data_IF_141507957615
#
_entry.id   IF_141507957615
#
_cell.length_a   1.000
_cell.length_b   1.000
_cell.length_c   1.000
_cell.angle_alpha   90.00
_cell.angle_beta   90.00
_cell.angle_gamma   90.00
#
_symmetry.space_group_name_H-M   'P 1'
#
loop_
_entity.id
_entity.type
_entity.pdbx_description
1 polymer ?
#
# COMPACT_ATOMS: atom_id res chain seq x y z
N UNK A 1 1.78 -4.62 22.82
CA UNK A 1 3.05 -4.17 22.50
C UNK A 1 2.77 -4.28 20.99
N UNK A 2 2.81 -3.17 20.12
CA UNK A 2 3.55 -3.20 18.85
C UNK A 2 4.69 -3.59 18.63
N UNK A 3 5.59 -4.68 17.92
CA UNK A 3 6.57 -5.63 17.72
C UNK A 3 7.30 -4.79 16.72
N UNK A 4 7.01 -3.88 15.78
CA UNK A 4 7.56 -3.31 15.04
C UNK A 4 6.47 -1.84 13.78
N UNK A 5 6.90 -1.50 13.03
CA UNK A 5 6.18 -0.63 12.16
C UNK A 5 6.54 -0.91 10.74
N UNK A 6 5.71 -1.46 9.91
CA UNK A 6 5.38 -1.60 8.17
C UNK A 6 5.44 -0.14 7.95
N UNK A 7 6.36 0.55 7.08
CA UNK A 7 6.26 1.59 6.12
C UNK A 7 5.89 0.95 4.94
N UNK A 8 4.77 2.03 4.28
CA UNK A 8 4.84 1.75 2.78
C UNK A 8 4.58 3.10 2.26
N UNK A 9 5.64 2.85 0.91
CA UNK A 9 6.10 4.18 0.17
C UNK A 9 5.35 3.76 -0.73
N UNK A 10 4.31 4.42 -1.10
CA UNK A 10 3.54 4.92 -2.48
C UNK A 10 4.30 5.90 -3.31
N UNK A 11 4.77 5.31 -4.57
CA UNK A 11 5.20 6.03 -5.35
C UNK A 11 4.56 7.15 -6.38
N UNK A 12 4.10 5.93 -7.10
CA UNK A 12 3.34 6.74 -8.30
C UNK A 12 2.59 5.98 -9.32
N UNK A 13 1.75 6.19 -9.93
CA UNK A 13 0.82 4.60 -10.95
C UNK A 13 1.03 5.30 -12.21
N UNK A 14 1.02 4.55 -13.11
CA UNK A 14 0.91 4.56 -14.57
C UNK A 14 0.52 3.77 -15.20
N UNK A 15 -0.51 4.27 -16.48
CA UNK A 15 -1.47 3.65 -17.14
C UNK A 15 -2.13 3.47 -16.61
N UNK A 16 -3.52 4.06 -15.57
CA UNK A 16 -4.63 3.86 -14.91
C UNK A 16 -5.64 4.01 -16.49
N UNK A 17 -6.35 2.76 -16.39
CA UNK A 17 -7.00 2.54 -17.36
C UNK A 17 -8.48 3.27 -16.69
N UNK A 18 -8.89 4.29 -16.45
CA UNK A 18 -10.26 4.79 -15.92
C UNK A 18 -10.84 4.63 -17.10
N UNK A 19 -12.16 3.64 -16.86
CA UNK A 19 -13.27 3.95 -17.77
C UNK A 19 -13.57 5.14 -18.72
N UNK A 20 -13.75 5.66 -19.71
CA UNK A 20 -14.23 6.72 -20.66
C UNK A 20 -13.19 8.30 -19.88
N UNK A 21 -12.52 8.55 -18.97
CA UNK A 21 -12.14 9.66 -18.61
C UNK A 21 -10.69 10.09 -19.40
N UNK A 22 -10.73 10.53 -20.97
CA UNK A 22 -10.22 11.44 -21.09
C UNK A 22 -10.02 13.00 -20.18
N UNK A 23 -9.51 12.98 -19.69
CA UNK A 23 -9.60 14.59 -18.80
C UNK A 23 -9.12 14.97 -17.31
N UNK A 24 -10.09 14.63 -16.50
CA UNK A 24 -9.75 14.90 -15.24
C UNK A 24 -10.00 13.50 -14.29
N UNK A 25 -9.13 12.87 -13.51
CA UNK A 25 -9.12 11.64 -12.63
C UNK A 25 -8.07 12.13 -11.91
N UNK A 26 -8.51 11.89 -10.19
CA UNK A 26 -8.11 12.63 -9.24
C UNK A 26 -7.53 11.14 -8.57
N UNK A 27 -6.81 10.23 -8.76
CA UNK A 27 -6.65 9.27 -7.69
C UNK A 27 -6.29 9.16 -6.66
N UNK A 28 -6.69 8.43 -5.86
CA UNK A 28 -6.30 8.51 -4.24
C UNK A 28 -5.99 6.62 -4.18
N UNK A 29 -5.45 6.01 -3.07
CA UNK A 29 -5.03 4.78 -2.72
C UNK A 29 -4.96 4.73 -1.48
N UNK A 30 -6.33 3.85 -0.91
CA UNK A 30 -6.53 3.18 0.21
C UNK A 30 -5.77 1.80 0.37
N UNK A 31 -5.17 1.97 1.51
CA UNK A 31 -4.04 0.97 1.57
C UNK A 31 -5.18 0.49 2.90
N UNK A 32 -5.02 -0.79 3.09
CA UNK A 32 -5.43 -1.65 4.16
C UNK A 32 -4.56 -2.55 4.34
N UNK A 33 -4.20 -2.94 5.59
CA UNK A 33 -3.57 -3.82 6.11
C UNK A 33 -4.45 -4.64 7.49
N UNK A 34 -4.60 -5.51 7.28
CA UNK A 34 -5.77 -6.10 8.58
C UNK A 34 -6.55 -5.28 8.78
N UNK A 35 -7.07 -4.68 9.99
CA UNK A 35 -7.81 -4.11 10.49
C UNK A 35 -7.24 -2.50 10.52
N UNK A 36 -6.36 -2.39 9.92
CA UNK A 36 -5.87 -1.42 9.55
C UNK A 36 -6.41 -0.28 8.41
N UNK A 37 -6.88 1.01 8.20
CA UNK A 37 -6.49 1.21 6.74
C UNK A 37 -6.32 2.95 7.08
N UNK A 38 -5.41 2.85 6.11
CA UNK A 38 -5.29 4.59 5.56
C UNK A 38 -5.40 4.69 4.12
N UNK A 39 -5.27 5.90 4.21
CA UNK A 39 -5.87 6.64 2.67
C UNK A 39 -4.46 7.60 1.98
N UNK A 40 -4.09 7.11 0.96
CA UNK A 40 -2.95 8.40 0.50
C UNK A 40 -3.76 9.84 0.44
N UNK A 41 -2.73 10.88 0.01
CA UNK A 41 -3.16 12.09 -0.56
C UNK A 41 -3.96 11.57 -1.83
N UNK A 42 -4.94 12.63 -2.26
CA UNK A 42 -5.57 12.57 -3.46
C UNK A 42 -4.61 13.34 -4.59
N UNK A 43 -4.06 12.69 -5.85
CA UNK A 43 -3.40 13.19 -6.80
C UNK A 43 -4.06 14.40 -7.65
N UNK A 44 -4.47 15.26 -7.10
CA UNK A 44 -5.49 16.24 -8.18
C UNK A 44 -4.89 16.76 -9.20
N UNK A 45 -5.01 16.96 -10.49
CA UNK A 45 -4.73 17.12 -11.07
C UNK A 45 -3.14 16.59 -12.10
N UNK A 46 -3.53 14.96 -11.76
CA UNK A 46 -2.26 14.14 -12.16
C UNK A 46 -2.84 13.15 -13.17
N UNK A 47 -4.29 13.18 -13.66
CA UNK A 47 -4.81 12.76 -13.92
C UNK A 47 -4.45 11.20 -13.95
N UNK A 48 -4.30 10.12 -15.37
CA UNK A 48 -3.56 8.53 -15.63
C UNK A 48 -1.69 8.24 -15.13
N UNK A 49 -1.04 8.81 -14.58
CA UNK A 49 0.00 8.97 -14.35
C UNK A 49 0.17 9.72 -12.88
N UNK A 50 -0.38 9.46 -11.32
CA UNK A 50 0.08 9.87 -10.90
C UNK A 50 0.86 9.90 -9.90
N UNK A 51 1.27 10.81 -8.76
CA UNK A 51 2.70 11.07 -8.22
C UNK A 51 2.10 11.23 -7.14
N UNK A 52 2.77 10.29 -5.86
CA UNK A 52 1.56 10.43 -4.96
C UNK A 52 3.09 10.70 -3.81
N UNK A 53 4.79 9.89 -3.79
CA UNK A 53 5.74 9.90 -3.35
C UNK A 53 5.28 10.07 -1.61
N UNK A 54 4.68 9.00 -1.17
CA UNK A 54 4.02 9.46 0.19
C UNK A 54 4.47 8.15 0.70
N UNK A 55 4.87 8.02 2.27
CA UNK A 55 5.23 7.18 3.16
C UNK A 55 4.03 6.95 4.05
N UNK A 56 3.34 5.71 3.96
CA UNK A 56 2.43 5.45 4.58
C UNK A 56 2.68 4.20 5.93
N UNK A 57 2.61 4.28 6.96
CA UNK A 57 2.89 3.30 8.88
C UNK A 57 1.94 2.96 8.97
N UNK A 58 1.96 1.55 8.97
CA UNK A 58 1.55 0.80 9.80
C UNK A 58 2.08 -0.20 11.16
N UNK A 59 1.50 0.10 12.19
CA UNK A 59 1.82 -0.39 13.29
C UNK A 59 1.85 -2.27 13.27
N UNK A 60 2.91 -3.18 13.48
CA UNK A 60 2.42 -4.11 13.67
C UNK A 60 2.34 -5.27 15.12
N UNK A 61 1.86 -5.86 15.30
CA UNK A 61 1.31 -6.26 16.82
C UNK A 61 1.86 -7.87 16.57
N UNK A 62 2.42 -8.10 17.76
CA UNK A 62 2.80 -9.37 18.17
C UNK A 62 1.74 -10.76 17.72
N UNK A 63 1.00 -10.69 18.35
CA UNK A 63 -0.44 -11.14 18.50
C UNK A 63 -0.54 -11.86 17.21
N UNK A 64 -0.44 -11.28 15.81
CA UNK A 64 -0.73 -11.07 14.78
C UNK A 64 0.85 -12.09 13.63
N UNK A 65 1.71 -12.31 14.67
CA UNK A 65 2.66 -13.06 13.59
C UNK A 65 2.85 -14.39 13.62
N UNK A 66 1.52 -14.74 14.51
CA UNK A 66 1.38 -16.09 14.63
C UNK A 66 0.83 -16.93 13.36
N UNK A 67 0.35 -15.95 12.10
CA UNK A 67 -0.32 -16.40 11.11
C UNK A 67 0.09 -16.01 9.83
N UNK A 68 2.03 -15.95 9.37
CA UNK A 68 2.34 -15.25 7.97
C UNK A 68 1.32 -15.44 6.75
N UNK A 69 0.50 -15.76 6.91
CA UNK A 69 -0.69 -16.15 5.46
C UNK A 69 -1.24 -15.05 5.78
N UNK A 70 -1.86 -14.11 6.90
CA UNK A 70 -2.06 -12.96 6.88
C UNK A 70 -1.87 -11.75 6.70
N UNK A 71 -0.38 -11.67 6.41
CA UNK A 71 0.46 -10.26 6.13
C UNK A 71 -0.01 -10.28 4.48
N UNK A 72 -1.09 -9.39 4.15
CA UNK A 72 -1.35 -8.79 3.06
C UNK A 72 -1.38 -7.91 3.18
N UNK A 73 -0.99 -6.71 2.02
CA UNK A 73 -1.50 -5.41 2.06
C UNK A 73 -2.20 -5.11 1.03
N UNK A 74 -3.61 -4.73 0.88
CA UNK A 74 -4.31 -4.31 -0.25
C UNK A 74 -4.27 -2.82 -0.39
N UNK A 75 -3.77 -2.81 -1.71
CA UNK A 75 -4.02 -0.98 -2.20
C UNK A 75 -5.31 -1.52 -3.29
N UNK A 76 -6.50 -0.60 -3.11
CA UNK A 76 -7.35 0.10 -3.73
C UNK A 76 -6.82 1.25 -4.20
N UNK A 77 -7.11 1.63 -5.62
CA UNK A 77 -6.80 2.94 -6.19
C UNK A 77 -8.66 3.17 -6.67
N UNK A 78 -8.58 4.58 -6.11
CA UNK A 78 -10.54 5.27 -6.33
C UNK A 78 -10.00 5.89 -6.73
N UNK A 79 -10.92 6.55 -7.99
CA UNK A 79 -11.08 8.12 -8.24
C UNK A 79 -11.97 8.80 -7.07
N UNK A 80 -11.42 10.21 -6.52
CA UNK A 80 -12.39 10.60 -6.05
C UNK A 80 -12.87 11.74 -6.70
N UNK A 81 -14.60 11.61 -6.76
CA UNK A 81 -14.81 12.63 -7.45
C UNK A 81 -15.78 14.09 -6.43
N UNK A 82 -15.96 15.04 -6.40
CA UNK A 82 -16.51 15.57 -5.68
C UNK A 82 -17.94 15.75 -6.23
N UNK A 83 -18.36 15.46 -6.86
CA UNK A 83 -19.74 15.36 -7.40
C UNK A 83 -20.86 13.94 -7.56
N UNK A 84 -19.71 13.03 -7.97
CA UNK A 84 -20.40 11.19 -8.30
C UNK A 84 -19.76 10.58 -7.01
N UNK A 85 -20.40 9.50 -6.46
CA UNK A 85 -19.90 8.56 -5.90
C UNK A 85 -17.87 8.08 -6.83
N UNK A 86 -16.95 8.14 -5.96
CA UNK A 86 -16.19 7.86 -5.98
C UNK A 86 -15.78 6.14 -7.00
N UNK A 87 -15.47 6.22 -7.92
CA UNK A 87 -15.44 5.45 -9.12
C UNK A 87 -14.27 4.39 -8.90
N UNK A 88 -14.00 3.11 -8.73
CA UNK A 88 -13.43 2.07 -8.39
C UNK A 88 -12.05 2.20 -9.89
N UNK A 89 -11.02 2.17 -9.65
CA UNK A 89 -10.17 2.10 -10.57
C UNK A 89 -9.39 0.48 -10.93
N UNK A 90 -9.24 -0.39 -9.46
CA UNK A 90 -8.76 -1.05 -9.42
C UNK A 90 -7.67 -1.55 -8.01
N UNK A 91 -7.40 -2.40 -7.91
CA UNK A 91 -6.82 -2.41 -6.92
C UNK A 91 -5.25 -3.64 -7.10
N UNK A 92 -4.17 -3.29 -6.43
CA UNK A 92 -2.69 -4.39 -6.25
C UNK A 92 -3.10 -4.84 -4.94
N UNK A 93 -2.36 -6.23 -4.77
CA UNK A 93 -2.41 -7.22 -3.51
C UNK A 93 -0.82 -7.30 -3.43
N UNK A 94 0.46 -7.29 -2.36
CA UNK A 94 1.21 -6.94 -2.23
C UNK A 94 1.24 -8.15 -0.96
N UNK A 95 2.14 -9.33 -0.95
CA UNK A 95 2.16 -10.34 0.71
C UNK A 95 3.90 -9.72 1.21
N UNK A 96 3.41 -9.02 2.66
CA UNK A 96 4.44 -8.15 3.37
C UNK A 96 4.82 -9.38 4.01
N UNK A 97 4.30 -10.42 4.06
CA UNK A 97 4.79 -11.49 5.21
C UNK A 97 6.20 -11.97 5.28
N UNK A 98 6.46 -12.21 3.86
CA UNK A 98 8.35 -12.29 4.02
C UNK A 98 9.73 -10.85 4.40
N UNK A 99 8.87 -10.15 4.15
CA UNK A 99 9.10 -8.86 4.54
C UNK A 99 9.19 -8.55 6.22
N UNK A 100 8.36 -8.90 6.34
CA UNK A 100 7.81 -8.99 8.16
C UNK A 100 9.00 -10.18 9.11
N UNK A 101 9.00 -11.26 8.72
CA UNK A 101 9.48 -11.94 8.63
C UNK A 101 10.89 -11.66 9.17
N UNK A 102 11.59 -11.68 7.47
CA UNK A 102 12.79 -11.34 7.82
C UNK A 102 13.43 -10.31 8.58
N UNK A 103 12.49 -9.14 8.50
CA UNK A 103 12.78 -7.76 9.36
C UNK A 103 12.63 -8.16 10.79
N UNK A 104 12.08 -8.71 11.39
CA UNK A 104 11.83 -9.35 12.53
C UNK A 104 12.67 -10.10 12.95
N UNK A 105 14.03 -11.27 12.06
CA UNK A 105 14.85 -11.70 12.62
C UNK A 105 15.78 -10.96 11.98
N UNK A 106 16.01 -9.61 11.71
CA UNK A 106 17.44 -9.15 11.06
C UNK A 106 17.12 -7.33 11.47
N UNK A 107 16.41 -7.49 12.30
CA UNK A 107 15.77 -6.26 13.10
C UNK A 107 15.37 -5.14 11.64
N UNK A 108 15.38 -4.88 10.48
CA UNK A 108 15.30 -4.30 9.69
C UNK A 108 14.76 -5.27 8.20
N UNK A 109 14.06 -5.01 7.22
CA UNK A 109 13.75 -6.07 6.13
C UNK A 109 13.13 -4.32 4.93
N UNK A 110 13.78 -4.33 3.95
CA UNK A 110 13.31 -3.62 2.88
C UNK A 110 13.02 -4.14 1.78
N UNK A 111 11.58 -4.01 1.00
CA UNK A 111 11.42 -4.38 -0.63
C UNK A 111 11.19 -3.12 -2.02
N UNK A 112 12.32 -2.72 -2.59
CA UNK A 112 12.41 -1.64 -2.92
C UNK A 112 10.84 -1.44 -3.70
N UNK A 113 10.90 -0.38 -4.29
CA UNK A 113 9.58 0.36 -5.22
C UNK A 113 9.37 -0.40 -5.95
N UNK A 114 8.41 -1.36 -6.38
CA UNK A 114 8.71 -2.75 -7.01
C UNK A 114 6.83 -2.40 -8.08
N UNK A 115 6.93 -2.68 -9.23
CA UNK A 115 5.72 -2.50 -10.44
C UNK A 115 4.64 -3.53 -10.23
N UNK A 116 3.71 -3.43 -9.42
CA UNK A 116 2.61 -4.14 -8.96
C UNK A 116 1.16 -3.79 -10.35
N UNK A 117 0.93 -4.86 -10.89
CA UNK A 117 -0.17 -4.53 -11.74
C UNK A 117 -1.58 -4.50 -10.91
N UNK A 118 -2.07 -3.61 -11.20
CA UNK A 118 -3.24 -3.07 -10.75
C UNK A 118 -4.98 -3.71 -11.96
N UNK A 119 -5.41 -4.02 -10.94
CA UNK A 119 -6.35 -4.82 -11.73
C UNK A 119 -7.98 -4.56 -10.83
N UNK A 120 -9.04 -4.92 -12.16
CA UNK A 120 -10.23 -4.34 -11.74
C UNK A 120 -10.47 -6.00 -10.90
N UNK A 121 -12.07 -5.99 -10.37
CA UNK A 121 -12.37 -7.50 -10.35
C UNK A 121 -12.55 -8.15 -11.38
N UNK A 122 -13.09 -7.62 -12.44
CA UNK A 122 -13.03 -8.73 -13.30
C UNK A 122 -11.43 -9.00 -14.21
N UNK A 123 -10.88 -9.02 -13.76
CA UNK A 123 -9.00 -9.22 -13.31
C UNK A 123 -8.62 -8.52 -14.87
N UNK A 124 -9.26 -7.22 -15.56
CA UNK A 124 -8.85 -6.99 -16.32
C UNK A 124 -7.46 -5.81 -15.77
N UNK A 125 -6.41 -5.55 -16.63
CA UNK A 125 -4.90 -5.05 -16.51
C UNK A 125 -5.72 -3.62 -16.42
N UNK A 126 -5.69 -2.86 -15.28
CA UNK A 126 -5.42 -1.14 -15.49
C UNK A 126 -5.10 -0.37 -15.00
N UNK A 127 -3.58 -0.79 -15.44
CA UNK A 127 -2.06 -0.02 -15.32
C UNK A 127 -1.82 -0.62 -14.34
N UNK A 128 -0.82 -0.05 -13.78
CA UNK A 128 0.18 -0.80 -12.44
C UNK A 128 1.17 0.60 -11.41
N UNK A 129 1.37 0.08 -10.60
CA UNK A 129 1.39 1.09 -9.28
C UNK A 129 3.06 0.95 -8.65
N UNK A 130 3.77 1.84 -8.52
CA UNK A 130 5.03 1.34 -7.99
C UNK A 130 4.92 1.71 -6.31
N UNK A 131 5.03 0.82 -5.61
CA UNK A 131 4.70 0.58 -4.10
C UNK A 131 5.96 0.19 -3.25
N UNK A 132 6.76 0.89 -2.69
CA UNK A 132 7.89 0.19 -1.99
C UNK A 132 7.55 -0.69 -0.26
N UNK A 133 8.24 -1.02 0.14
CA UNK A 133 7.70 -1.99 1.59
C UNK A 133 8.74 -1.62 2.46
N UNK A 134 8.80 -1.02 3.66
CA UNK A 134 10.51 -1.35 4.31
C UNK A 134 9.12 -1.88 6.04
N UNK A 135 9.81 -2.77 6.63
CA UNK A 135 9.45 -3.22 8.23
C UNK A 135 10.72 -2.83 9.02
N UNK A 136 10.50 -2.12 10.15
CA UNK A 136 11.65 -2.43 10.78
C UNK A 136 10.96 -2.90 12.43
N UNK A 137 11.76 -3.76 13.15
CA UNK A 137 11.47 -4.44 14.23
C UNK A 137 11.47 -3.15 15.26
N UNK A 138 10.73 -2.59 16.39
CA UNK A 138 10.74 -2.39 17.08
C UNK A 138 11.27 -2.75 18.26
N UNK A 139 12.60 -3.08 18.46
CA UNK A 139 13.15 -3.97 19.85
C UNK A 139 13.38 -2.86 21.14
N UNK A 140 12.39 -3.22 21.91
CA UNK A 140 12.11 -2.69 23.14
C UNK A 140 13.70 -3.26 23.56
N UNK A 141 14.70 -2.19 24.04
CA UNK A 141 15.85 -2.13 24.67
C UNK A 141 15.63 -2.64 25.37
N UNK A 142 15.50 -3.44 26.65
CA UNK A 142 15.11 -3.93 28.00
C UNK A 142 16.76 -3.82 28.14
N UNK A 143 17.12 -2.63 29.11
CA UNK A 143 18.39 -2.74 29.52
C UNK A 143 18.25 -3.71 30.74
N UNK A 144 19.39 -4.92 30.36
CA UNK A 144 19.74 -5.91 30.91
C UNK A 144 20.30 -5.32 32.41
N UNK A 145 19.57 -5.46 33.46
CA UNK A 145 19.64 -5.64 34.95
C UNK A 145 20.74 -6.41 35.35
#
# INVERSE_FOLDING_TARGET
MSKGELEVLLVDAKGLAGADVIGKIDPYVVIQYRDQERKSRIARNQGRNPIWNQTLKFPVYSSAINNPIQHKLTLRIMDYDTVTADDFIGHATIHVGEVIASGMEKGIAELPPTKYRVVLEDKRYHGAIRVGVTFRTMVSCMPNS
#
